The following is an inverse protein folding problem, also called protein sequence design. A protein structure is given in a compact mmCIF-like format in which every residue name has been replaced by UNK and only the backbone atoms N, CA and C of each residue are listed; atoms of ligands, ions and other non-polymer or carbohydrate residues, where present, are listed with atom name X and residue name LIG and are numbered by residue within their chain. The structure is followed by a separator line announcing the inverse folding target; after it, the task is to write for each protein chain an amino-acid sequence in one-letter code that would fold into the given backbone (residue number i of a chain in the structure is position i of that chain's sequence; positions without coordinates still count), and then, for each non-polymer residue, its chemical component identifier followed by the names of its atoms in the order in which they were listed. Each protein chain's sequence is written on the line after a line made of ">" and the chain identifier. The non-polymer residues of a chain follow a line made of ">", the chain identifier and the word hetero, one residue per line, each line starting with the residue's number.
data_IF_128747634055
#
_entry.id   IF_128747634055
#
_cell.length_a   1.000
_cell.length_b   1.000
_cell.length_c   1.000
_cell.angle_alpha   90.00
_cell.angle_beta   90.00
_cell.angle_gamma   90.00
#
_symmetry.space_group_name_H-M   'P 1'
#
loop_
_entity.id
_entity.type
_entity.pdbx_description
1 polymer ?
#
# COMPACT_ATOMS: atom_id res chain seq x y z
N UNK A 1 7.30 -46.48 4.91
CA UNK A 1 7.86 -44.94 5.75
C UNK A 1 7.70 -44.13 4.77
N UNK A 2 8.18 -44.44 3.47
CA UNK A 2 8.12 -43.27 2.57
C UNK A 2 6.86 -42.89 1.98
N UNK A 3 5.52 -43.42 1.84
CA UNK A 3 4.06 -42.95 1.86
C UNK A 3 4.19 -41.74 3.39
N UNK A 4 4.39 -42.22 4.50
CA UNK A 4 3.56 -41.43 5.64
C UNK A 4 4.82 -40.35 5.51
N UNK A 5 5.97 -40.55 4.78
CA UNK A 5 6.90 -39.28 5.28
C UNK A 5 6.87 -37.94 3.69
N UNK A 6 5.75 -38.48 2.87
CA UNK A 6 5.62 -37.47 2.02
C UNK A 6 4.17 -37.24 2.05
N UNK A 7 3.04 -37.47 2.70
CA UNK A 7 1.97 -37.27 3.45
C UNK A 7 2.08 -36.49 4.35
N UNK A 8 3.50 -36.50 5.43
CA UNK A 8 3.47 -35.04 6.44
C UNK A 8 4.21 -33.93 5.51
N UNK A 9 5.08 -34.49 4.27
CA UNK A 9 5.52 -33.37 3.86
C UNK A 9 4.72 -32.29 3.23
N UNK A 10 3.90 -33.45 2.31
CA UNK A 10 2.83 -32.45 1.59
C UNK A 10 2.14 -31.89 2.69
N UNK A 11 1.45 -32.02 3.96
CA UNK A 11 0.59 -31.19 5.31
C UNK A 11 1.52 -30.33 5.48
N UNK A 12 2.47 -30.31 5.73
CA UNK A 12 3.55 -28.91 5.51
C UNK A 12 3.81 -27.99 4.76
N UNK A 13 3.78 -28.34 3.14
CA UNK A 13 4.42 -27.92 2.34
C UNK A 13 3.20 -27.13 1.62
N UNK A 14 2.10 -27.55 1.65
CA UNK A 14 0.72 -26.76 1.14
C UNK A 14 0.31 -25.50 1.85
N UNK A 15 0.57 -25.34 3.05
CA UNK A 15 0.37 -24.06 4.05
C UNK A 15 1.52 -23.06 4.26
N UNK A 16 2.46 -23.74 3.82
CA UNK A 16 3.44 -23.17 3.81
C UNK A 16 3.88 -22.00 2.29
N UNK A 17 3.16 -22.75 1.14
CA UNK A 17 3.20 -22.64 -0.14
C UNK A 17 1.92 -21.38 -0.04
N UNK A 18 0.75 -21.49 0.26
CA UNK A 18 -0.61 -20.90 0.53
C UNK A 18 0.19 -19.25 1.20
N UNK A 19 0.48 -19.52 2.07
CA UNK A 19 1.22 -17.94 2.78
C UNK A 19 2.10 -17.46 2.02
N UNK A 20 2.98 -17.62 1.05
CA UNK A 20 4.57 -17.67 0.71
C UNK A 20 3.54 -16.93 -0.37
N UNK A 21 2.35 -17.61 -0.94
CA UNK A 21 1.44 -16.93 -2.05
C UNK A 21 0.42 -15.73 -1.67
N UNK A 22 -0.04 -15.86 -0.35
CA UNK A 22 -0.59 -14.48 -0.10
C UNK A 22 0.32 -13.20 0.55
N UNK A 23 1.94 -13.64 0.86
CA UNK A 23 2.73 -12.51 1.14
C UNK A 23 2.88 -12.08 -0.39
N UNK A 24 3.26 -12.81 -1.35
CA UNK A 24 3.53 -12.13 -2.53
C UNK A 24 2.50 -11.46 -3.06
N UNK A 25 1.10 -11.83 -3.07
CA UNK A 25 -0.15 -11.24 -3.66
C UNK A 25 -0.02 -9.84 -2.29
N UNK A 26 0.22 -9.81 -1.12
CA UNK A 26 -0.03 -8.65 -0.49
C UNK A 26 1.33 -7.53 -0.51
N UNK A 27 2.47 -7.75 -1.17
CA UNK A 27 3.79 -7.04 -1.90
C UNK A 27 3.20 -6.78 -2.89
N UNK A 28 2.44 -7.40 -4.09
CA UNK A 28 1.89 -6.42 -5.12
C UNK A 28 0.83 -5.45 -4.64
N UNK A 29 0.18 -5.62 -3.62
CA UNK A 29 -0.98 -4.59 -3.64
C UNK A 29 -0.33 -3.57 -2.83
N UNK A 30 0.58 -3.84 -1.74
CA UNK A 30 2.15 -3.03 -0.89
C UNK A 30 2.40 -2.12 -1.90
N UNK A 31 2.95 -2.33 -3.26
CA UNK A 31 3.57 -1.72 -3.65
C UNK A 31 2.84 -0.93 -4.93
N UNK A 32 2.02 -1.08 -5.15
CA UNK A 32 0.90 -0.29 -6.01
C UNK A 32 0.30 0.54 -5.41
N UNK A 33 -0.11 0.13 -3.62
CA UNK A 33 -0.94 1.26 -3.02
C UNK A 33 0.41 2.48 -2.89
N UNK A 34 1.79 2.15 -2.57
CA UNK A 34 2.41 3.08 -2.22
C UNK A 34 3.33 3.79 -3.57
N UNK A 35 3.28 3.90 -4.83
CA UNK A 35 3.22 3.64 -6.09
C UNK A 35 1.99 5.18 -5.82
N UNK A 36 0.62 4.72 -6.01
CA UNK A 36 -0.48 5.46 -5.81
C UNK A 36 -0.60 6.66 -5.12
N UNK A 37 0.31 6.17 -3.44
CA UNK A 37 0.53 7.19 -3.03
C UNK A 37 1.03 8.32 -2.96
N UNK A 38 2.26 8.14 -3.64
CA UNK A 38 2.71 9.42 -3.91
C UNK A 38 2.59 10.01 -4.95
N UNK A 39 1.71 9.30 -6.55
CA UNK A 39 1.05 10.19 -7.03
C UNK A 39 0.17 11.46 -6.55
N UNK A 40 -0.75 10.34 -5.49
CA UNK A 40 -1.85 11.18 -4.92
C UNK A 40 -1.32 12.75 -4.30
N UNK A 41 0.13 12.46 -3.44
CA UNK A 41 0.64 13.05 -2.86
C UNK A 41 1.33 14.22 -3.98
N UNK A 42 1.98 13.94 -4.31
CA UNK A 42 1.91 15.21 -5.71
C UNK A 42 1.37 15.65 -6.28
N UNK A 43 0.06 15.06 -6.88
CA UNK A 43 -1.08 15.60 -7.04
C UNK A 43 -1.67 16.83 -5.94
N UNK A 44 -1.53 16.47 -4.71
CA UNK A 44 -1.54 17.49 -3.87
C UNK A 44 -0.87 18.18 -3.27
N UNK A 45 0.52 18.41 -3.31
CA UNK A 45 1.40 19.21 -3.26
C UNK A 45 1.68 20.26 -4.23
N UNK A 46 1.14 20.05 -5.69
CA UNK A 46 1.35 21.14 -6.49
C UNK A 46 0.37 21.39 -6.87
N UNK A 47 -0.86 21.40 -6.15
CA UNK A 47 -2.30 22.24 -5.99
C UNK A 47 -1.96 23.06 -5.01
N UNK A 48 -1.77 22.61 -3.62
CA UNK A 48 -1.53 23.19 -3.02
C UNK A 48 -0.37 24.57 -3.32
N UNK A 49 1.00 24.26 -3.99
CA UNK A 49 1.50 25.49 -3.90
C UNK A 49 0.86 26.38 -5.02
N UNK A 50 0.01 26.08 -6.24
CA UNK A 50 -0.99 26.68 -6.97
C UNK A 50 -1.63 27.78 -6.15
N UNK A 51 -2.06 27.41 -5.08
CA UNK A 51 -3.11 28.47 -3.69
C UNK A 51 -1.91 28.89 -2.36
N UNK A 52 -0.57 28.98 -2.94
CA UNK A 52 0.08 30.42 -2.00
C UNK A 52 -0.70 31.55 -1.49
N UNK A 53 -1.68 31.38 -1.56
CA UNK A 53 -2.60 32.45 -1.42
C UNK A 53 -3.45 31.92 -0.44
N UNK A 54 -3.07 31.34 0.47
CA UNK A 54 -4.01 30.31 1.31
C UNK A 54 -4.46 31.20 2.41
N UNK A 55 -6.12 31.67 1.77
CA UNK A 55 -6.95 32.42 2.71
C UNK A 55 -7.92 31.34 3.40
N UNK A 56 -7.37 31.19 4.79
CA UNK A 56 -7.76 29.85 5.24
C UNK A 56 -9.42 29.75 5.85
N UNK A 57 -10.03 30.84 5.45
CA UNK A 57 -11.17 30.77 5.73
C UNK A 57 -12.04 30.45 4.39
N UNK A 58 -11.02 30.30 3.32
CA UNK A 58 -11.66 29.99 1.66
C UNK A 58 -12.46 28.65 1.85
N UNK A 59 -13.57 28.33 2.02
CA UNK A 59 -14.38 27.04 1.72
C UNK A 59 -13.82 26.23 0.54
N UNK A 60 -13.13 24.55 1.28
CA UNK A 60 -12.91 24.06 0.43
C UNK A 60 -13.53 23.78 -1.09
N UNK A 61 -12.97 23.67 -2.39
CA UNK A 61 -14.08 22.92 -3.56
C UNK A 61 -14.18 22.09 -3.94
N UNK A 62 -15.43 21.82 -4.60
CA UNK A 62 -15.53 20.11 -4.99
C UNK A 62 -14.34 19.54 -5.06
N UNK A 63 -13.38 19.88 -6.12
CA UNK A 63 -12.42 19.28 -6.96
C UNK A 63 -11.58 18.82 -5.56
N UNK A 64 -11.37 19.95 -4.51
CA UNK A 64 -10.04 19.32 -3.38
C UNK A 64 -10.86 18.51 -2.47
N UNK A 65 -12.27 18.72 -2.08
CA UNK A 65 -12.62 17.52 -1.15
C UNK A 65 -12.68 16.70 -1.80
N UNK A 66 -12.62 16.36 -2.86
CA UNK A 66 -12.48 14.98 -3.84
C UNK A 66 -10.83 14.12 -3.69
N UNK A 67 -10.34 14.94 -3.92
CA UNK A 67 -8.71 15.05 -4.09
C UNK A 67 -8.09 14.38 -2.07
N UNK A 68 -8.99 15.36 -1.44
CA UNK A 68 -8.94 15.12 0.13
C UNK A 68 -9.58 13.57 0.31
N UNK A 69 -10.50 13.23 -0.11
CA UNK A 69 -11.28 11.75 0.17
C UNK A 69 -10.38 10.77 -0.18
N UNK A 70 -9.64 10.70 -1.62
CA UNK A 70 -9.44 9.68 -1.97
C UNK A 70 -7.56 9.74 -1.20
N UNK A 71 -6.90 11.18 -0.78
CA UNK A 71 -6.11 10.89 0.00
C UNK A 71 -6.07 10.03 1.48
N UNK A 72 -7.36 10.47 1.70
CA UNK A 72 -7.86 9.50 3.06
C UNK A 72 -8.31 8.45 3.20
N UNK A 73 -8.74 8.07 1.65
CA UNK A 73 -9.10 6.43 2.09
C UNK A 73 -7.70 5.81 1.62
N UNK A 74 -6.77 6.15 1.00
CA UNK A 74 -5.33 5.71 0.47
C UNK A 74 -4.58 5.62 1.79
N UNK A 75 -4.47 6.25 2.66
CA UNK A 75 -3.73 6.69 3.93
C UNK A 75 -4.41 5.03 5.02
N UNK A 76 -5.81 5.52 4.72
CA UNK A 76 -6.52 4.22 5.73
C UNK A 76 -5.98 2.73 4.67
N UNK A 77 -6.34 2.87 3.66
CA UNK A 77 -5.37 1.38 2.88
C UNK A 77 -4.39 1.00 3.36
N UNK A 78 -3.48 2.01 3.43
CA UNK A 78 -2.07 2.02 3.52
C UNK A 78 -2.06 1.46 5.44
N UNK A 79 -2.42 2.02 6.20
CA UNK A 79 -2.24 1.70 7.25
C UNK A 79 -3.47 0.61 7.73
N UNK A 80 -4.42 -0.34 7.04
CA UNK A 80 -4.62 -1.73 6.83
C UNK A 80 -3.69 -2.70 6.76
N UNK A 81 -3.38 -2.82 5.25
CA UNK A 81 -2.40 -3.10 4.83
C UNK A 81 -1.17 -3.35 5.85
N UNK A 82 -0.56 -2.42 6.69
CA UNK A 82 0.19 -2.13 7.23
C UNK A 82 -0.10 -2.93 8.83
N UNK A 83 -1.20 -2.94 9.06
CA UNK A 83 -1.60 -3.50 10.42
C UNK A 83 -1.71 -5.26 10.26
N UNK A 84 -2.53 -5.43 8.54
CA UNK A 84 -2.37 -6.89 8.48
C UNK A 84 -1.12 -7.50 8.30
N UNK A 85 0.05 -6.60 7.25
CA UNK A 85 1.32 -7.16 6.85
C UNK A 85 2.61 -6.24 7.23
N UNK A 86 2.98 -6.15 7.89
CA UNK A 86 3.67 -4.59 8.46
C UNK A 86 5.36 -5.44 7.62
N UNK A 87 5.74 -6.79 7.92
CA UNK A 87 6.75 -6.81 7.07
C UNK A 87 6.86 -7.07 5.60
N UNK A 88 5.46 -6.91 5.11
CA UNK A 88 5.16 -6.57 3.16
C UNK A 88 5.01 -5.72 3.34
N UNK A 89 4.45 -4.52 3.95
CA UNK A 89 4.85 -3.22 3.58
C UNK A 89 6.39 -2.70 3.66
N UNK A 90 6.61 -2.74 4.63
CA UNK A 90 8.47 -2.21 4.87
C UNK A 90 9.22 -2.91 3.56
N UNK A 91 8.93 -3.75 3.10
CA UNK A 91 9.76 -4.46 1.80
C UNK A 91 9.35 -3.71 0.29
N UNK A 92 7.99 -3.05 0.38
CA UNK A 92 7.63 -2.07 -0.48
C UNK A 92 7.79 -0.68 -0.35
N UNK A 93 7.86 -0.45 0.89
CA UNK A 93 8.24 0.55 0.96
C UNK A 93 9.72 1.15 0.34
N UNK A 94 10.53 0.38 0.69
CA UNK A 94 12.33 0.29 0.48
C UNK A 94 12.03 -0.29 -0.89
N UNK A 95 11.59 -1.24 -1.55
CA UNK A 95 11.47 -1.19 -3.23
C UNK A 95 10.79 0.35 -3.98
N UNK A 96 9.41 0.83 -3.48
CA UNK A 96 9.06 2.00 -3.81
C UNK A 96 10.44 3.27 -3.72
N UNK A 97 11.24 3.01 -2.86
CA UNK A 97 12.47 4.15 -2.90
C UNK A 97 13.45 4.18 -4.01
N UNK A 98 13.65 2.21 -4.43
CA UNK A 98 14.67 2.22 -4.89
C UNK A 98 13.74 2.38 -6.70
N UNK A 99 12.79 2.73 -6.78
CA UNK A 99 12.01 2.56 -8.54
C UNK A 99 11.54 4.39 -8.74
N UNK A 100 11.85 4.65 -7.35
CA UNK A 100 10.71 6.48 -7.67
C UNK A 100 11.99 7.60 -7.47
N UNK A 101 13.76 7.04 -7.39
CA UNK A 101 14.50 7.69 -7.37
C UNK A 101 15.17 7.16 -9.08
#
# INVERSE_FOLDING_TARGET
>A
MIAITVIAATMFALPLMSRRLVAAIATIFAVALVIRSRLVAAELIVRTDEHRKLDYDRKPSRSERRAMRRGLKLALDQAELRSLFPATMARAETWAEQVVL
#
